data_IF_171360849527
#
_entry.id   IF_171360849527
#
_cell.length_a   1.000
_cell.length_b   1.000
_cell.length_c   1.000
_cell.angle_alpha   90.00
_cell.angle_beta   90.00
_cell.angle_gamma   90.00
#
_symmetry.space_group_name_H-M   'P 1'
#
loop_
_entity.id
_entity.type
_entity.pdbx_description
1 polymer ?
#
# COMPACT_ATOMS: atom_id res chain seq x y z
N UNK A 1 -26.38 -1.58 -3.15
CA UNK A 1 -24.78 -1.80 -3.25
C UNK A 1 -24.78 -2.73 -2.86
N UNK A 2 -23.39 -3.32 -3.95
CA UNK A 2 -23.14 -4.95 -3.37
C UNK A 2 -21.39 -4.57 -2.88
N UNK A 3 -21.50 -3.93 -1.46
CA UNK A 3 -20.09 -3.34 -0.93
C UNK A 3 -18.99 -4.69 -1.00
N UNK A 4 -17.87 -4.51 -1.33
CA UNK A 4 -16.74 -5.40 -1.36
C UNK A 4 -16.05 -4.80 -0.35
N UNK A 5 -15.50 -5.43 0.97
CA UNK A 5 -14.50 -4.46 2.26
C UNK A 5 -13.36 -6.06 2.59
N UNK A 6 -12.49 -5.49 2.43
CA UNK A 6 -11.59 -6.23 3.02
C UNK A 6 -10.97 -5.36 4.04
N UNK A 7 -10.64 -5.75 5.59
CA UNK A 7 -9.96 -5.54 6.51
C UNK A 7 -9.31 -6.51 7.70
N UNK A 8 -8.11 -5.61 7.84
CA UNK A 8 -7.00 -6.09 9.20
C UNK A 8 -6.57 -5.30 10.01
N UNK A 9 -6.90 -5.47 11.35
CA UNK A 9 -7.58 -4.87 12.38
C UNK A 9 -7.52 -3.24 12.00
N UNK A 10 -7.65 -2.35 12.34
CA UNK A 10 -7.74 -1.08 11.84
C UNK A 10 -8.16 -0.46 10.84
N UNK A 11 -6.56 -1.16 9.75
CA UNK A 11 -6.60 -0.80 8.25
C UNK A 11 -7.76 -1.76 7.65
N UNK A 12 -9.04 -1.07 6.47
CA UNK A 12 -9.74 -1.25 5.80
C UNK A 12 -9.43 -0.85 4.79
N UNK A 13 -10.01 -2.00 3.45
CA UNK A 13 -10.16 -1.22 1.97
C UNK A 13 -11.44 -1.89 1.54
N UNK A 14 -12.03 -0.63 1.19
CA UNK A 14 -13.64 -0.38 0.90
C UNK A 14 -13.22 -0.58 -0.84
N UNK A 15 -13.46 -1.88 -1.53
CA UNK A 15 -14.09 -1.96 -3.02
C UNK A 15 -14.77 -1.12 -3.63
N UNK A 16 -14.64 0.00 -4.60
CA UNK A 16 -15.80 0.86 -5.09
C UNK A 16 -15.71 0.56 -6.54
N UNK A 17 -16.78 0.11 -7.56
CA UNK A 17 -17.19 0.19 -8.45
C UNK A 17 -16.86 1.49 -9.44
N UNK A 18 -17.23 2.61 -8.69
CA UNK A 18 -17.19 3.92 -9.62
C UNK A 18 -16.89 4.94 -8.32
N UNK A 19 -15.47 5.75 -9.11
CA UNK A 19 -15.19 6.46 -7.98
C UNK A 19 -16.46 7.77 -7.77
N UNK A 20 -17.15 8.18 -8.34
CA UNK A 20 -18.60 8.72 -7.45
C UNK A 20 -18.79 8.29 -6.21
N UNK A 21 -18.80 6.75 -5.78
CA UNK A 21 -19.59 6.19 -4.61
C UNK A 21 -18.54 6.22 -3.37
N UNK A 22 -17.74 6.93 -3.48
CA UNK A 22 -16.59 7.79 -2.45
C UNK A 22 -17.39 8.17 -1.63
N UNK A 23 -18.27 8.96 -2.11
CA UNK A 23 -18.69 10.09 -0.56
C UNK A 23 -19.34 9.07 0.24
N UNK A 24 -20.27 8.55 -0.41
CA UNK A 24 -21.27 7.50 0.45
C UNK A 24 -20.51 6.38 1.08
N UNK A 25 -19.42 5.86 0.78
CA UNK A 25 -18.96 5.02 1.52
C UNK A 25 -18.31 5.86 2.28
N UNK A 26 -17.57 6.92 2.28
CA UNK A 26 -17.13 7.71 3.48
C UNK A 26 -18.16 7.78 4.46
N UNK A 27 -18.96 8.63 4.65
CA UNK A 27 -20.42 8.87 4.85
C UNK A 27 -20.40 7.21 5.65
N UNK A 28 -20.68 6.10 5.02
CA UNK A 28 -21.19 5.08 5.84
C UNK A 28 -20.03 4.74 6.79
N UNK A 29 -19.34 5.25 6.39
CA UNK A 29 -18.14 4.78 7.57
C UNK A 29 -18.07 6.16 8.48
N UNK A 30 -18.28 6.77 8.50
CA UNK A 30 -18.06 8.35 9.22
C UNK A 30 -18.43 8.29 10.83
N UNK A 31 -19.46 7.15 11.09
CA UNK A 31 -19.35 7.22 12.56
C UNK A 31 -17.94 6.14 13.35
N UNK A 32 -16.92 6.23 12.47
CA UNK A 32 -15.51 5.34 12.87
C UNK A 32 -15.05 6.62 12.80
N UNK A 33 -14.00 6.99 13.84
CA UNK A 33 -12.97 7.95 13.82
C UNK A 33 -11.99 7.60 12.82
N UNK A 34 -12.28 7.74 11.30
CA UNK A 34 -11.36 8.10 10.47
C UNK A 34 -9.98 8.62 10.57
N UNK A 35 -8.88 7.79 10.26
CA UNK A 35 -7.97 8.77 10.20
C UNK A 35 -7.25 9.11 8.63
N UNK A 36 -7.94 10.32 8.56
CA UNK A 36 -8.05 10.47 6.83
C UNK A 36 -6.89 10.72 6.72
N UNK A 37 -5.81 11.19 7.06
CA UNK A 37 -4.63 11.88 6.71
C UNK A 37 -3.61 10.22 5.77
N UNK A 38 -4.19 8.93 6.24
CA UNK A 38 -3.50 7.45 6.12
C UNK A 38 -4.41 7.11 5.31
N UNK A 39 -5.73 7.21 5.06
CA UNK A 39 -6.56 7.00 4.22
C UNK A 39 -6.12 7.76 2.86
N UNK A 40 -6.59 6.75 1.64
CA UNK A 40 -5.97 7.04 0.69
C UNK A 40 -7.26 6.36 -0.57
N UNK A 41 -7.55 6.96 -1.73
CA UNK A 41 -7.92 6.68 -2.86
C UNK A 41 -6.92 6.00 -3.81
N UNK A 42 -7.24 4.37 -4.71
CA UNK A 42 -6.61 4.48 -5.51
C UNK A 42 -7.32 3.50 -6.79
N UNK A 43 -6.79 4.25 -7.77
CA UNK A 43 -7.46 3.29 -8.95
C UNK A 43 -7.08 2.19 -9.62
N UNK A 44 -7.82 1.15 -9.02
CA UNK A 44 -7.19 -0.89 -9.46
C UNK A 44 -7.62 -0.78 -10.85
N UNK A 45 -6.39 -1.48 -11.60
CA UNK A 45 -6.65 -2.47 -13.13
C UNK A 45 -6.78 -1.48 -14.40
N UNK A 46 -6.62 -0.35 -14.03
CA UNK A 46 -6.10 0.45 -15.23
C UNK A 46 -4.80 0.72 -16.14
N UNK A 47 -4.71 0.70 -17.53
CA UNK A 47 -3.73 1.30 -18.14
C UNK A 47 -3.85 2.59 -17.89
N UNK A 48 -2.47 3.52 -18.02
CA UNK A 48 -2.37 4.89 -17.44
C UNK A 48 -3.55 5.69 -18.34
N UNK A 49 -4.55 5.72 -18.83
CA UNK A 49 -5.09 6.67 -19.47
C UNK A 49 -4.68 7.98 -18.98
N UNK A 50 -4.08 8.22 -19.57
CA UNK A 50 -3.74 10.16 -20.24
C UNK A 50 -5.25 10.39 -19.21
N UNK A 51 -5.83 11.19 -18.39
CA UNK A 51 -6.78 11.60 -18.08
C UNK A 51 -7.09 12.83 -18.82
N UNK A 52 -7.39 13.05 -19.82
CA UNK A 52 -7.88 14.57 -20.75
C UNK A 52 -9.68 14.49 -20.51
N UNK A 53 -9.55 14.86 -18.81
CA UNK A 53 -11.05 15.30 -18.39
C UNK A 53 -10.52 16.90 -17.73
N UNK A 54 -10.86 17.78 -18.15
CA UNK A 54 -11.45 19.27 -17.37
C UNK A 54 -11.77 18.99 -16.07
N UNK A 55 -10.73 19.74 -15.10
CA UNK A 55 -10.90 20.02 -13.66
C UNK A 55 -12.22 20.80 -13.73
N UNK A 56 -13.81 20.51 -14.26
CA UNK A 56 -14.97 21.15 -13.49
C UNK A 56 -15.74 20.36 -12.36
N UNK A 57 -15.34 19.06 -11.77
CA UNK A 57 -15.94 19.02 -10.90
C UNK A 57 -14.80 18.75 -9.48
N UNK A 58 -14.18 19.45 -9.16
CA UNK A 58 -13.65 19.48 -7.69
C UNK A 58 -14.63 18.97 -6.50
N UNK A 59 -15.32 18.13 -6.49
CA UNK A 59 -16.01 17.15 -5.75
C UNK A 59 -15.23 17.39 -4.44
N UNK A 60 -15.40 17.95 -3.07
CA UNK A 60 -14.80 17.53 -2.04
C UNK A 60 -14.63 16.25 -1.54
N UNK A 61 -13.58 15.64 -2.45
CA UNK A 61 -13.24 14.28 -2.21
C UNK A 61 -12.56 14.77 -0.60
N UNK A 62 -13.14 14.15 0.24
CA UNK A 62 -12.58 14.25 1.92
C UNK A 62 -11.26 13.24 1.44
N UNK A 63 -10.97 12.15 1.03
CA UNK A 63 -9.69 11.55 0.55
C UNK A 63 -9.32 11.59 -0.42
N UNK A 64 -8.13 11.60 -0.36
CA UNK A 64 -6.91 11.68 -1.40
C UNK A 64 -6.51 10.95 -2.76
N UNK A 65 -7.10 11.24 -3.69
CA UNK A 65 -6.35 10.30 -4.75
C UNK A 65 -4.92 9.73 -4.84
N UNK A 66 -4.17 9.00 -4.84
CA UNK A 66 -2.83 8.15 -5.16
C UNK A 66 -3.14 7.76 -6.02
N UNK A 67 -1.59 7.72 -6.94
CA UNK A 67 -1.53 6.59 -7.78
C UNK A 67 -0.48 5.13 -7.09
N UNK A 68 -0.13 5.23 -5.99
CA UNK A 68 -0.08 3.74 -5.72
C UNK A 68 -0.05 4.08 -3.92
N UNK A 69 -0.57 3.01 -3.22
CA UNK A 69 -0.24 3.63 -1.57
C UNK A 69 0.11 1.68 -1.45
N UNK A 70 0.03 1.40 -0.11
CA UNK A 70 0.67 0.07 0.90
C UNK A 70 -0.76 -0.44 1.52
N UNK A 71 -1.16 -1.62 1.58
CA UNK A 71 -2.08 -2.32 2.06
C UNK A 71 -1.47 -3.61 2.88
N UNK A 72 -1.22 -3.72 3.85
CA UNK A 72 -0.83 -4.85 4.80
C UNK A 72 0.44 -4.97 4.67
N UNK A 73 1.19 -4.01 3.66
CA UNK A 73 2.68 -4.46 3.49
C UNK A 73 2.62 -4.76 1.40
N UNK A 74 1.59 -5.34 1.14
CA UNK A 74 1.70 -4.82 -0.55
C UNK A 74 1.07 -3.63 -1.01
N UNK A 75 1.95 -3.67 -2.12
CA UNK A 75 1.82 -2.52 -3.09
C UNK A 75 0.45 -2.18 -3.90
N UNK A 76 -0.66 -1.62 -3.67
CA UNK A 76 -1.80 -1.56 -4.46
C UNK A 76 -1.88 -0.28 -5.32
N UNK A 77 -1.84 -0.12 -6.42
CA UNK A 77 -1.87 1.03 -7.44
C UNK A 77 -2.62 0.74 -8.56
N UNK A 78 -2.21 1.31 -9.67
CA UNK A 78 -2.66 1.23 -10.87
C UNK A 78 -1.61 0.55 -11.95
N UNK A 79 -1.98 -0.68 -12.62
CA UNK A 79 -1.01 -1.21 -12.87
C UNK A 79 -0.44 -2.36 -12.84
N UNK A 80 0.85 -3.06 -13.08
CA UNK A 80 1.54 -4.18 -12.18
C UNK A 80 2.47 -3.03 -11.76
N UNK A 81 2.27 -3.73 -9.83
CA UNK A 81 3.01 -2.60 -8.61
C UNK A 81 4.04 -3.87 -8.84
N UNK A 82 4.66 -5.03 -9.34
CA UNK A 82 5.42 -6.23 -8.64
C UNK A 82 6.83 -5.44 -8.68
N UNK A 83 7.53 -4.55 -9.82
CA UNK A 83 8.99 -4.42 -9.79
C UNK A 83 8.33 -3.47 -8.84
N UNK A 84 8.10 -2.13 -8.51
CA UNK A 84 8.00 -1.30 -7.28
C UNK A 84 7.93 -2.19 -5.86
N UNK A 85 7.43 -3.47 -5.46
CA UNK A 85 7.24 -4.07 -4.64
C UNK A 85 8.42 -4.38 -4.39
N UNK A 86 9.15 -5.14 -5.51
CA UNK A 86 10.56 -5.76 -5.18
C UNK A 86 11.39 -4.53 -4.96
N UNK A 87 11.65 -3.60 -5.75
CA UNK A 87 12.63 -2.77 -5.47
C UNK A 87 12.15 -2.70 -4.09
N UNK A 88 11.20 -2.05 -3.89
CA UNK A 88 10.59 -1.63 -2.13
C UNK A 88 11.49 -2.35 -0.91
N UNK A 89 10.74 -4.07 -1.13
CA UNK A 89 11.17 -4.84 -0.87
C UNK A 89 13.16 -5.06 -0.50
N UNK A 90 13.39 -4.89 -1.79
CA UNK A 90 14.77 -4.86 -1.88
C UNK A 90 16.05 -4.13 -0.76
N UNK A 91 15.53 -2.59 -0.66
CA UNK A 91 15.98 -1.87 -0.29
C UNK A 91 15.70 -1.72 1.47
N UNK A 92 14.76 -2.44 1.81
CA UNK A 92 14.34 -2.46 3.20
C UNK A 92 14.83 -3.86 3.39
N UNK A 93 15.28 -4.62 2.56
CA UNK A 93 16.07 -5.70 3.41
C UNK A 93 17.99 -5.08 3.31
N UNK A 94 17.92 -4.42 2.56
CA UNK A 94 19.50 -3.74 2.03
C UNK A 94 19.46 -3.01 3.88
N UNK A 95 18.62 -1.86 3.71
CA UNK A 95 19.05 -1.41 5.60
C UNK A 95 18.81 -2.22 6.34
N UNK A 96 18.27 -3.35 6.52
CA UNK A 96 18.38 -4.13 7.79
C UNK A 96 19.24 -5.35 7.43
N UNK A 97 20.04 -5.31 6.59
CA UNK A 97 21.21 -6.13 7.09
C UNK A 97 22.34 -5.26 7.14
N UNK A 98 22.48 -4.08 6.98
CA UNK A 98 23.57 -2.73 7.13
C UNK A 98 23.41 -3.07 8.74
N UNK A 99 22.28 -2.15 9.36
CA UNK A 99 21.64 -2.45 10.65
C UNK A 99 22.38 -3.79 11.42
N UNK A 100 22.25 -4.88 10.63
CA UNK A 100 22.78 -5.93 11.13
C UNK A 100 24.03 -6.35 11.52
N UNK A 101 25.01 -5.90 10.31
CA UNK A 101 26.28 -5.86 10.20
C UNK A 101 27.04 -5.15 11.20
N UNK A 102 26.32 -3.95 11.76
CA UNK A 102 27.45 -2.69 12.98
C UNK A 102 27.09 -3.96 14.45
N UNK A 103 26.20 -4.79 14.03
CA UNK A 103 25.73 -5.35 15.37
C UNK A 103 26.76 -6.42 15.87
N UNK A 104 27.21 -7.37 14.84
CA UNK A 104 27.32 -8.59 14.64
C UNK A 104 29.15 -8.84 14.25
N UNK A 105 29.43 -9.62 14.72
CA UNK A 105 30.79 -9.48 15.50
C UNK A 105 31.58 -10.65 14.85
N UNK A 106 30.67 -12.00 14.44
CA UNK A 106 31.73 -13.15 13.50
C UNK A 106 30.83 -12.88 12.41
N UNK A 107 31.67 -14.46 11.61
CA UNK A 107 31.33 -14.54 10.48
C UNK A 107 30.05 -15.47 10.70
N UNK A 108 29.28 -16.31 11.26
CA UNK A 108 28.43 -17.29 11.50
C UNK A 108 27.90 -16.21 12.18
N UNK A 109 27.37 -15.40 12.67
CA UNK A 109 26.59 -14.23 13.69
C UNK A 109 25.77 -13.91 12.17
N UNK A 110 26.97 -13.35 11.55
CA UNK A 110 26.72 -12.67 10.06
C UNK A 110 25.28 -13.60 9.01
N UNK A 111 26.07 -14.51 8.70
CA UNK A 111 25.11 -15.43 8.00
C UNK A 111 24.10 -15.83 8.74
N UNK A 112 24.21 -16.17 10.00
CA UNK A 112 22.31 -16.38 10.72
C UNK A 112 21.47 -15.46 10.59
N UNK A 113 22.18 -14.01 10.88
CA UNK A 113 21.34 -13.23 10.47
C UNK A 113 20.72 -12.79 9.47
N UNK A 114 21.70 -12.86 8.24
CA UNK A 114 21.27 -12.63 6.99
C UNK A 114 20.39 -13.81 6.60
N UNK A 115 20.39 -14.97 6.67
CA UNK A 115 19.45 -15.77 6.49
C UNK A 115 18.38 -15.60 7.19
N UNK A 116 18.16 -15.12 8.26
CA UNK A 116 16.96 -14.30 9.04
C UNK A 116 16.28 -13.13 8.51
N UNK A 117 17.21 -12.67 7.67
CA UNK A 117 16.18 -11.57 7.05
C UNK A 117 16.24 -11.83 6.17
N UNK A 118 16.37 -11.98 5.16
CA UNK A 118 16.27 -12.86 3.39
C UNK A 118 15.29 -13.95 3.13
N UNK A 119 15.02 -14.54 3.85
CA UNK A 119 14.18 -15.59 3.53
C UNK A 119 12.74 -15.52 3.99
N UNK A 120 12.63 -14.81 5.32
CA UNK A 120 11.09 -14.22 4.98
C UNK A 120 11.19 -13.18 4.43
N UNK A 121 11.44 -12.38 3.51
CA UNK A 121 11.77 -11.67 2.84
C UNK A 121 11.39 -11.93 1.63
N UNK A 122 11.71 -12.64 1.36
CA UNK A 122 11.24 -13.72 -0.04
C UNK A 122 10.21 -14.14 -0.26
N UNK A 123 9.96 -14.73 1.04
CA UNK A 123 8.36 -15.18 0.92
C UNK A 123 7.35 -14.18 1.36
N UNK A 124 7.65 -13.28 1.37
CA UNK A 124 6.79 -12.07 2.00
C UNK A 124 7.10 -11.06 1.38
N UNK A 125 7.30 -10.95 -0.18
CA UNK A 125 7.17 -9.68 -1.39
C UNK A 125 5.61 -9.26 -1.35
N UNK A 126 5.22 -8.42 -1.18
CA UNK A 126 4.15 -7.53 -1.82
C UNK A 126 4.15 -6.45 -2.46
#
# INVERSE_FOLDING_TARGET
>A
MNLQVAGYADDTAIYLADSVMQTEAIEAVAAFSLNVDKSKAIRLGGEQVESTHNDSAAQNNVVEEVESTRYLGHIAGMGDTSSLAWNTALEATRVRLALAEVKTNSVHQRATIAAAVIIPKLLYVG
#
